data_IF_334989382449
#
_entry.id   IF_334989382449
#
_cell.length_a   1.000
_cell.length_b   1.000
_cell.length_c   1.000
_cell.angle_alpha   90.00
_cell.angle_beta   90.00
_cell.angle_gamma   90.00
#
_symmetry.space_group_name_H-M   'P 1'
#
loop_
_entity.id
_entity.type
_entity.pdbx_description
1 polymer ?
#
# COMPACT_ATOMS: atom_id res chain seq x y z
N UNK A 1 -17.26 -10.38 28.83
CA UNK A 1 -16.89 -8.73 28.61
C UNK A 1 -18.57 -8.21 28.35
N UNK A 2 -19.28 -8.74 27.39
CA UNK A 2 -20.35 -7.81 26.19
C UNK A 2 -21.83 -8.15 26.82
N UNK A 3 -21.39 -9.33 27.72
CA UNK A 3 -22.83 -9.39 28.61
C UNK A 3 -23.39 -8.66 29.53
N UNK A 4 -21.89 -7.99 30.43
CA UNK A 4 -21.70 -7.15 31.40
C UNK A 4 -21.97 -5.72 30.61
N UNK A 5 -21.46 -5.38 29.45
CA UNK A 5 -21.92 -4.15 28.32
C UNK A 5 -23.54 -4.25 27.80
N UNK A 6 -24.16 -5.39 28.64
CA UNK A 6 -25.86 -5.32 27.52
C UNK A 6 -26.57 -4.95 29.11
N UNK A 7 -26.12 -5.42 29.55
CA UNK A 7 -26.94 -5.56 31.14
C UNK A 7 -27.37 -3.82 31.68
N UNK A 8 -26.70 -2.94 31.02
CA UNK A 8 -26.78 -1.84 31.32
C UNK A 8 -26.28 -0.57 30.03
N UNK A 9 -26.43 -0.40 29.00
CA UNK A 9 -26.11 0.44 27.75
C UNK A 9 -26.66 1.89 28.38
N UNK A 10 -26.05 2.71 28.36
CA UNK A 10 -26.43 4.02 28.80
C UNK A 10 -27.08 4.59 27.25
N UNK A 11 -28.03 5.52 27.35
CA UNK A 11 -28.55 5.91 25.65
C UNK A 11 -27.60 6.57 25.15
N UNK A 12 -26.16 7.11 26.15
CA UNK A 12 -24.93 8.04 25.06
C UNK A 12 -24.29 7.07 24.64
N UNK A 13 -23.90 5.94 25.48
CA UNK A 13 -23.23 4.66 25.03
C UNK A 13 -23.42 4.20 23.67
N UNK A 14 -24.56 3.75 23.34
CA UNK A 14 -25.37 3.32 22.01
C UNK A 14 -25.08 4.19 20.93
N UNK A 15 -25.47 5.51 21.25
CA UNK A 15 -24.73 6.87 20.32
C UNK A 15 -23.63 6.66 20.15
N UNK A 16 -22.52 6.72 20.82
CA UNK A 16 -21.20 6.74 20.60
C UNK A 16 -20.35 5.35 19.90
N UNK A 17 -21.47 4.48 20.37
CA UNK A 17 -20.98 2.90 19.12
C UNK A 17 -21.24 3.15 17.55
N UNK A 18 -22.70 4.22 17.72
CA UNK A 18 -23.12 4.23 16.14
C UNK A 18 -22.24 5.29 15.53
N UNK A 19 -21.91 6.35 16.15
CA UNK A 19 -20.44 7.00 15.19
C UNK A 19 -19.69 6.60 15.02
N UNK A 20 -18.94 5.79 15.88
CA UNK A 20 -17.46 4.73 15.23
C UNK A 20 -17.69 4.35 14.37
N UNK A 21 -19.14 3.35 14.25
CA UNK A 21 -18.74 2.04 12.87
C UNK A 21 -19.23 3.14 11.73
N UNK A 22 -19.93 4.52 11.93
CA UNK A 22 -20.05 5.02 10.07
C UNK A 22 -18.41 5.25 10.23
N UNK A 23 -17.24 5.85 11.07
CA UNK A 23 -15.98 6.17 10.95
C UNK A 23 -15.22 4.89 10.13
N UNK A 24 -15.31 3.67 10.72
CA UNK A 24 -14.51 2.89 10.55
C UNK A 24 -15.38 2.32 9.21
N UNK A 25 -16.64 2.33 8.60
CA UNK A 25 -17.27 1.96 7.36
C UNK A 25 -16.50 2.98 6.25
N UNK A 26 -16.05 4.04 6.55
CA UNK A 26 -15.45 4.90 5.74
C UNK A 26 -13.96 4.94 5.81
N UNK A 27 -13.74 4.56 6.48
CA UNK A 27 -11.51 4.21 6.56
C UNK A 27 -11.16 3.52 5.03
N UNK A 28 -11.64 2.65 4.58
CA UNK A 28 -11.24 2.21 3.71
C UNK A 28 -11.43 3.38 2.17
N UNK A 29 -12.05 3.65 2.31
CA UNK A 29 -12.28 4.95 1.54
C UNK A 29 -11.40 6.20 1.64
N UNK A 30 -11.43 6.71 2.81
CA UNK A 30 -10.30 7.29 2.93
C UNK A 30 -8.72 7.27 2.83
N UNK A 31 -8.43 5.92 3.39
CA UNK A 31 -7.27 5.65 3.33
C UNK A 31 -6.51 5.35 1.90
N UNK A 32 -8.18 5.00 0.43
CA UNK A 32 -7.67 4.53 -0.86
C UNK A 32 -7.25 6.02 -1.27
N UNK A 33 -7.59 7.23 -0.79
CA UNK A 33 -7.56 8.30 -1.39
C UNK A 33 -5.96 9.05 -0.84
N UNK A 34 -5.91 8.62 0.59
CA UNK A 34 -4.59 8.60 0.95
C UNK A 34 -3.09 8.22 0.28
N UNK A 35 -3.75 6.89 -0.43
CA UNK A 35 -2.95 6.13 -0.77
C UNK A 35 -2.03 6.15 -2.15
N UNK A 36 -0.84 6.15 -2.75
CA UNK A 36 -0.06 6.12 -3.69
C UNK A 36 -1.07 5.30 -4.90
N UNK A 37 -1.25 5.74 -6.43
CA UNK A 37 -1.69 5.24 -7.10
C UNK A 37 -1.41 3.40 -7.35
N UNK A 38 -2.24 2.28 -7.81
CA UNK A 38 -1.66 0.91 -7.91
C UNK A 38 -0.64 0.92 -9.27
N UNK A 39 -0.23 1.64 -9.81
CA UNK A 39 0.66 1.77 -10.65
C UNK A 39 2.41 2.34 -10.02
N UNK A 40 2.10 3.12 -9.38
CA UNK A 40 3.17 3.71 -8.36
C UNK A 40 3.69 2.73 -7.85
N UNK A 41 2.55 1.89 -7.12
CA UNK A 41 3.28 0.75 -6.40
C UNK A 41 3.84 -0.38 -6.77
N UNK A 42 3.11 -0.56 -8.32
CA UNK A 42 3.53 -1.66 -9.07
C UNK A 42 5.27 -1.46 -9.43
N UNK A 43 5.27 -0.59 -9.94
CA UNK A 43 6.75 0.09 -10.25
C UNK A 43 7.61 -0.32 -9.55
N UNK A 44 7.24 0.49 -8.07
CA UNK A 44 8.27 0.93 -6.75
C UNK A 44 8.61 -0.50 -6.70
N UNK A 45 7.90 -2.23 -6.62
CA UNK A 45 7.78 -3.13 -6.01
C UNK A 45 8.81 -4.36 -7.16
N UNK A 46 8.57 -3.24 -8.81
CA UNK A 46 9.84 -3.96 -9.81
C UNK A 46 11.18 -3.58 -9.75
N UNK A 47 11.24 -2.22 -8.83
CA UNK A 47 12.64 -1.82 -8.55
C UNK A 47 13.02 -2.47 -7.11
N UNK A 48 12.15 -2.54 -5.85
CA UNK A 48 12.43 -3.15 -4.17
C UNK A 48 11.20 -3.75 -4.09
N UNK A 49 11.24 -5.03 -4.53
CA UNK A 49 10.15 -5.90 -4.03
C UNK A 49 9.63 -5.71 -2.34
N UNK A 50 10.78 -6.22 -1.96
CA UNK A 50 10.39 -5.84 -0.38
C UNK A 50 10.07 -4.56 0.22
N UNK A 51 10.38 -4.06 -0.13
CA UNK A 51 9.96 -2.20 0.28
C UNK A 51 8.66 -2.34 -0.32
N UNK A 52 8.48 -2.20 -1.43
CA UNK A 52 7.24 -2.04 -2.17
C UNK A 52 5.88 -2.88 -1.25
N UNK A 53 6.34 -4.29 -0.96
CA UNK A 53 5.70 -5.48 -0.26
C UNK A 53 5.06 -4.84 1.22
N UNK A 54 6.28 -4.14 1.75
CA UNK A 54 5.52 -3.06 3.33
C UNK A 54 4.87 -2.31 3.11
N UNK A 55 5.43 -1.53 2.23
CA UNK A 55 4.45 -0.13 1.97
C UNK A 55 2.88 -0.62 1.75
N UNK A 56 2.54 -1.33 1.41
CA UNK A 56 1.20 -2.11 0.51
C UNK A 56 0.30 -2.72 1.71
N UNK A 57 1.09 -3.62 2.82
CA UNK A 57 0.84 -4.00 4.14
C UNK A 57 0.43 -2.63 4.86
N UNK A 58 1.42 -1.97 4.98
CA UNK A 58 1.39 -0.53 5.87
C UNK A 58 0.38 0.41 4.81
N UNK A 59 -0.25 0.33 3.86
CA UNK A 59 -1.40 1.17 3.06
C UNK A 59 -2.53 0.02 2.27
N UNK A 60 -3.21 -0.54 3.38
CA UNK A 60 -3.81 -1.42 2.33
C UNK A 60 -4.63 -1.25 1.41
N UNK A 61 -5.55 -0.31 1.47
CA UNK A 61 -6.14 0.88 0.67
C UNK A 61 -5.76 1.34 -0.39
N UNK A 62 -6.00 0.89 -1.52
CA UNK A 62 -5.14 1.44 -2.74
C UNK A 62 -6.69 2.18 -3.94
N UNK A 63 -6.51 3.37 -4.06
CA UNK A 63 -7.00 4.49 -5.05
C UNK A 63 -7.51 3.12 -6.31
N UNK A 64 -8.53 3.48 -6.23
CA UNK A 64 -9.10 2.21 -8.03
C UNK A 64 -9.26 3.86 -8.86
N UNK A 65 -8.96 3.39 -10.18
CA UNK A 65 -9.48 4.35 -11.34
C UNK A 65 -10.01 3.94 -11.86
N UNK A 66 -10.74 4.67 -12.96
CA UNK A 66 -11.82 4.15 -14.03
C UNK A 66 -11.58 2.88 -14.94
N UNK A 67 -12.21 1.81 -14.32
CA UNK A 67 -11.11 0.82 -15.00
C UNK A 67 -11.52 0.53 -16.94
N UNK A 68 -12.38 1.34 -17.09
CA UNK A 68 -12.42 1.30 -18.87
C UNK A 68 -12.16 2.77 -19.25
N UNK A 69 -11.83 3.96 -18.47
CA UNK A 69 -11.16 4.97 -18.99
C UNK A 69 -9.60 4.06 -19.56
N UNK A 70 -9.44 4.11 -21.15
CA UNK A 70 -8.25 4.05 -21.35
C UNK A 70 -7.33 5.37 -21.05
N UNK A 71 -6.73 5.51 -19.72
CA UNK A 71 -6.25 6.64 -19.44
C UNK A 71 -4.79 6.43 -20.39
N UNK A 72 -4.33 7.54 -21.49
CA UNK A 72 -3.46 7.72 -22.07
C UNK A 72 -1.96 8.04 -21.51
N UNK A 73 -1.43 6.71 -20.45
CA UNK A 73 -0.61 6.59 -19.44
C UNK A 73 0.44 7.07 -20.89
N UNK A 74 1.34 8.12 -19.69
CA UNK A 74 2.20 9.38 -20.53
C UNK A 74 3.21 7.81 -20.84
N UNK A 75 4.05 7.39 -22.11
CA UNK A 75 5.02 5.94 -22.26
C UNK A 75 5.74 6.24 -21.86
N UNK A 76 5.87 5.28 -20.54
CA UNK A 76 6.72 4.80 -19.91
C UNK A 76 7.90 4.50 -20.57
N UNK A 77 8.97 5.94 -20.90
CA UNK A 77 9.83 5.88 -21.41
C UNK A 77 10.97 4.81 -20.89
N UNK A 78 11.38 3.67 -21.69
CA UNK A 78 12.33 2.43 -21.14
C UNK A 78 12.32 2.14 -19.57
N UNK A 79 11.41 0.97 -19.77
CA UNK A 79 11.83 0.24 -18.93
C UNK A 79 13.52 -0.69 -18.79
N UNK A 80 14.48 0.04 -18.30
CA UNK A 80 15.63 -0.15 -18.04
C UNK A 80 15.80 -1.32 -17.02
N UNK A 81 16.51 -2.36 -17.71
CA UNK A 81 16.58 -3.48 -17.13
C UNK A 81 16.98 -3.12 -15.71
N UNK A 82 16.72 -4.50 -15.08
CA UNK A 82 17.17 -3.94 -13.29
C UNK A 82 18.59 -3.35 -13.49
N UNK A 83 18.69 -2.45 -12.74
CA UNK A 83 20.18 -1.37 -12.66
C UNK A 83 19.81 -1.49 -11.21
N UNK A 84 20.63 -2.92 -10.96
CA UNK A 84 21.74 -3.45 -9.88
C UNK A 84 22.94 -2.17 -9.99
N UNK A 85 22.35 -1.20 -9.86
CA UNK A 85 23.29 0.57 -10.13
C UNK A 85 23.58 0.76 -8.73
N UNK A 86 24.58 0.52 -7.91
CA UNK A 86 24.87 0.85 -6.70
C UNK A 86 24.38 2.62 -6.25
N UNK A 87 23.60 2.53 -5.72
CA UNK A 87 23.03 3.90 -5.75
C UNK A 87 23.84 4.65 -4.42
N UNK A 88 24.68 5.17 -4.89
CA UNK A 88 26.29 5.57 -4.13
C UNK A 88 26.34 6.65 -3.67
N UNK A 89 25.31 7.51 -3.76
CA UNK A 89 25.37 8.81 -3.14
C UNK A 89 23.63 9.20 -2.51
N UNK A 90 23.30 8.04 -2.38
CA UNK A 90 22.34 8.13 -0.73
C UNK A 90 22.71 7.63 0.22
N UNK A 91 23.34 8.61 1.13
CA UNK A 91 23.47 8.01 2.68
C UNK A 91 23.11 6.12 2.72
N UNK A 92 23.82 5.57 3.25
CA UNK A 92 23.37 4.06 3.69
C UNK A 92 22.49 4.48 4.43
N UNK A 93 22.46 5.23 5.15
CA UNK A 93 21.04 5.68 6.62
C UNK A 93 19.76 6.32 5.71
N UNK A 94 19.68 7.02 4.70
CA UNK A 94 18.65 7.28 4.00
C UNK A 94 17.73 5.76 3.58
N UNK A 95 18.68 5.23 3.00
CA UNK A 95 17.97 3.54 2.93
C UNK A 95 17.41 3.02 3.88
N UNK A 96 18.25 2.59 5.24
CA UNK A 96 18.05 2.28 5.71
C UNK A 96 16.57 2.32 6.82
N UNK A 97 16.57 3.59 6.86
CA UNK A 97 15.60 4.72 7.50
C UNK A 97 13.90 4.34 6.47
N UNK A 98 13.99 4.40 5.12
CA UNK A 98 13.05 3.76 4.50
C UNK A 98 12.04 2.56 4.58
N UNK A 99 13.76 1.83 4.78
CA UNK A 99 13.06 0.04 5.59
C UNK A 99 12.66 0.19 7.19
N UNK A 100 13.13 0.85 7.85
CA UNK A 100 12.30 0.90 9.29
C UNK A 100 11.32 1.63 9.30
N UNK A 101 11.01 2.56 8.48
CA UNK A 101 10.03 3.42 8.48
C UNK A 101 8.59 2.70 7.65
N UNK A 102 9.30 1.47 6.74
CA UNK A 102 7.94 0.97 5.98
C UNK A 102 7.45 0.07 6.84
N UNK A 103 8.65 -1.12 7.64
CA UNK A 103 8.38 -2.39 8.72
C UNK A 103 7.75 -1.68 10.10
N UNK A 104 7.86 -0.41 10.01
CA UNK A 104 6.94 0.19 11.49
C UNK A 104 5.30 0.57 10.95
N UNK A 105 5.43 0.94 10.23
CA UNK A 105 4.31 1.12 9.59
C UNK A 105 3.29 0.00 9.22
N UNK A 106 4.04 -1.20 8.51
CA UNK A 106 3.43 -2.50 8.45
C UNK A 106 3.03 -3.33 9.44
N UNK A 107 3.79 -3.04 10.92
CA UNK A 107 3.93 -3.47 11.69
C UNK A 107 2.66 -2.63 12.78
N UNK A 108 2.88 -1.32 12.76
CA UNK A 108 1.62 -0.73 12.97
C UNK A 108 -0.12 -0.76 12.40
N UNK A 109 -0.20 -1.08 11.40
CA UNK A 109 -1.26 -2.00 11.21
C UNK A 109 -1.48 -3.11 11.22
N UNK A 110 -0.98 -4.09 11.35
CA UNK A 110 -0.77 -5.24 11.58
C UNK A 110 -1.20 -5.08 13.38
N UNK A 111 -0.87 -4.64 13.74
CA UNK A 111 -0.82 -4.52 15.37
C UNK A 111 -2.43 -3.77 15.75
N UNK A 112 -2.89 -2.83 14.99
CA UNK A 112 -3.84 -2.11 14.87
C UNK A 112 -5.27 -3.16 14.69
N UNK A 113 -5.11 -3.90 13.43
CA UNK A 113 -5.80 -4.67 12.86
C UNK A 113 -6.21 -6.29 13.90
N UNK A 114 -5.15 -6.53 14.47
CA UNK A 114 -5.17 -7.74 15.48
C UNK A 114 -5.67 -6.76 16.83
N UNK A 115 -5.53 -6.23 17.57
CA UNK A 115 -6.17 -5.37 18.65
C UNK A 115 -7.89 -4.63 18.29
N UNK A 116 -7.95 -4.35 17.10
CA UNK A 116 -9.52 -4.22 16.89
C UNK A 116 -10.20 -5.93 16.35
N UNK A 117 -9.49 -6.94 16.32
CA UNK A 117 -10.11 -8.03 15.96
C UNK A 117 -10.69 -8.85 17.39
N UNK A 118 -9.68 -8.62 18.18
CA UNK A 118 -10.18 -8.94 19.44
C UNK A 118 -10.79 -7.92 20.70
N UNK A 119 -10.80 -6.60 20.14
CA UNK A 119 -12.08 -5.72 20.98
C UNK A 119 -13.66 -5.83 20.29
N UNK A 120 -13.52 -6.18 19.40
CA UNK A 120 -14.93 -5.92 18.89
C UNK A 120 -15.63 -7.21 18.31
N UNK A 121 -16.75 -7.29 18.12
CA UNK A 121 -17.62 -8.55 17.61
C UNK A 121 -18.37 -8.53 16.36
N UNK A 122 -17.80 -9.05 14.84
CA UNK A 122 -18.46 -8.73 14.01
C UNK A 122 -19.89 -9.06 13.97
N UNK A 123 -20.98 -8.63 13.52
CA UNK A 123 -22.16 -8.95 13.78
C UNK A 123 -22.61 -9.83 12.72
N UNK A 124 -22.08 -10.45 11.68
CA UNK A 124 -22.54 -11.16 10.70
C UNK A 124 -21.68 -12.86 10.89
N UNK A 125 -20.56 -12.68 12.19
CA UNK A 125 -19.93 -14.25 12.27
C UNK A 125 -18.89 -13.89 13.26
N UNK A 126 -19.77 -13.82 14.68
CA UNK A 126 -19.16 -13.74 15.49
C UNK A 126 -17.61 -14.82 15.99
N UNK A 127 -17.77 -15.70 15.61
CA UNK A 127 -16.47 -16.30 15.54
C UNK A 127 -15.11 -16.32 14.41
N UNK A 128 -15.09 -15.59 13.64
CA UNK A 128 -14.52 -15.03 12.63
C UNK A 128 -13.41 -13.80 12.86
N UNK A 129 -13.17 -13.57 13.89
CA UNK A 129 -12.19 -12.41 14.22
C UNK A 129 -10.94 -12.31 13.32
N UNK A 130 -10.90 -12.66 12.47
CA UNK A 130 -9.61 -12.66 11.28
C UNK A 130 -10.13 -12.09 9.96
N UNK A 131 -10.85 -11.88 10.01
CA UNK A 131 -11.53 -11.33 8.57
C UNK A 131 -10.77 -10.00 8.32
N UNK A 132 -10.47 -9.18 9.51
CA UNK A 132 -9.65 -7.75 9.17
C UNK A 132 -8.19 -7.62 9.08
N UNK A 133 -7.50 -9.24 9.56
CA UNK A 133 -6.35 -9.38 9.25
C UNK A 133 -6.55 -9.68 7.66
N UNK A 134 -7.39 -10.15 7.31
CA UNK A 134 -7.30 -10.45 5.74
C UNK A 134 -8.04 -10.08 4.78
N UNK A 135 -8.86 -8.77 5.59
CA UNK A 135 -8.94 -7.67 4.60
C UNK A 135 -7.53 -6.92 4.31
N UNK A 136 -6.17 -6.69 5.34
CA UNK A 136 -5.04 -6.17 5.12
C UNK A 136 -4.15 -6.98 4.34
N UNK A 137 -3.83 -8.54 4.43
CA UNK A 137 -3.49 -9.39 3.33
C UNK A 137 -4.36 -9.76 2.20
N UNK A 138 -5.43 -9.17 1.87
CA UNK A 138 -6.08 -9.39 0.38
C UNK A 138 -6.05 -7.67 -0.20
N UNK A 139 -5.27 -7.10 0.22
CA UNK A 139 -4.61 -5.90 -0.60
C UNK A 139 -3.58 -6.09 -1.39
N UNK A 140 -2.86 -7.32 -1.52
CA UNK A 140 -1.54 -7.74 -2.12
C UNK A 140 -2.38 -8.28 -3.90
N UNK A 141 -3.36 -8.85 -4.01
CA UNK A 141 -4.32 -9.48 -5.14
C UNK A 141 -4.16 -8.46 -5.75
N UNK A 142 -4.73 -7.00 -5.57
CA UNK A 142 -4.93 -6.21 -6.82
C UNK A 142 -3.96 -5.70 -6.93
N UNK A 143 -2.11 -5.67 -6.46
CA UNK A 143 -1.57 -5.46 -6.47
C UNK A 143 -0.38 -6.73 -7.60
N UNK A 144 -0.71 -7.70 -7.12
CA UNK A 144 -0.04 -8.64 -7.95
C UNK A 144 -0.72 -8.58 -9.45
N UNK A 145 -1.92 -7.99 -9.38
CA UNK A 145 -2.17 -7.86 -11.01
C UNK A 145 -1.23 -6.67 -11.27
N UNK A 146 -1.38 -5.67 -11.02
CA UNK A 146 -0.95 -4.45 -11.05
C UNK A 146 0.72 -4.44 -11.58
N UNK A 147 1.28 -5.30 -11.00
CA UNK A 147 2.54 -6.23 -11.29
C UNK A 147 2.74 -7.02 -12.67
N UNK A 148 2.17 -7.58 -13.13
CA UNK A 148 1.38 -8.63 -13.84
C UNK A 148 1.46 -7.38 -14.99
N UNK A 149 0.47 -6.72 -14.78
CA UNK A 149 0.04 -5.28 -16.08
C UNK A 149 1.94 -4.77 -16.73
N UNK A 150 2.62 -4.05 -15.95
CA UNK A 150 4.09 -3.78 -15.57
C UNK A 150 4.86 -4.65 -16.71
N UNK A 151 5.04 -5.97 -15.95
CA UNK A 151 5.77 -6.85 -16.33
C UNK A 151 5.19 -7.08 -17.56
N UNK A 152 3.83 -7.60 -18.34
CA UNK A 152 3.55 -7.50 -19.86
C UNK A 152 4.15 -6.34 -20.65
N UNK A 153 4.14 -5.52 -20.30
CA UNK A 153 4.60 -3.63 -20.60
C UNK A 153 6.25 -3.86 -21.55
N UNK A 154 6.96 -4.39 -20.03
CA UNK A 154 7.88 -4.40 -19.83
C UNK A 154 8.84 -5.24 -21.47
N UNK A 155 7.85 -6.48 -21.63
CA UNK A 155 8.07 -7.67 -22.53
C UNK A 155 8.19 -7.33 -24.09
N UNK A 156 6.83 -6.55 -24.04
CA UNK A 156 6.50 -5.89 -25.29
C UNK A 156 7.41 -4.60 -26.15
N UNK A 157 8.44 -4.51 -25.57
CA UNK A 157 9.15 -2.91 -25.56
C UNK A 157 7.95 -2.02 -25.41
N UNK A 158 7.02 -1.80 -24.57
CA UNK A 158 6.36 -0.58 -24.30
C UNK A 158 5.64 -0.49 -25.27
N UNK A 159 4.99 -1.27 -26.55
CA UNK A 159 4.03 -1.57 -26.86
C UNK A 159 2.74 -2.17 -26.19
N UNK A 160 2.03 -1.06 -25.99
CA UNK A 160 0.68 -1.66 -25.04
C UNK A 160 -0.04 -2.52 -26.23
N UNK A 161 -0.21 -3.38 -25.13
CA UNK A 161 -1.24 -4.85 -25.55
C UNK A 161 -2.13 -5.32 -25.04
N UNK A 162 -3.39 -5.76 -25.88
CA UNK A 162 -4.79 -5.92 -25.62
C UNK A 162 -4.35 -6.46 -23.85
N UNK A 163 -3.37 -7.57 -23.46
CA UNK A 163 -3.28 -8.35 -22.40
C UNK A 163 -2.76 -7.63 -21.37
N UNK A 164 -1.61 -6.32 -21.65
CA UNK A 164 -1.93 -5.28 -20.43
C UNK A 164 -2.76 -4.50 -20.10
N UNK A 165 -3.91 -3.75 -20.81
CA UNK A 165 -5.18 -3.43 -20.73
C UNK A 165 -6.08 -3.93 -20.09
N UNK A 166 -5.67 -4.90 -20.11
CA UNK A 166 -6.46 -6.09 -19.61
C UNK A 166 -6.42 -6.47 -17.88
N UNK A 167 -5.16 -6.44 -17.42
CA UNK A 167 -4.36 -6.84 -16.22
C UNK A 167 -4.68 -5.41 -15.04
N UNK A 168 -4.93 -4.51 -16.23
CA UNK A 168 -4.93 -3.30 -15.26
C UNK A 168 -6.31 -2.94 -14.81
N UNK A 169 -7.56 -3.46 -15.73
CA UNK A 169 -8.78 -3.25 -15.37
C UNK A 169 -9.36 -4.06 -14.63
N UNK A 170 -8.64 -5.21 -14.08
CA UNK A 170 -8.70 -6.30 -13.20
C UNK A 170 -8.10 -5.81 -11.94
N UNK A 171 -6.94 -5.23 -12.14
CA UNK A 171 -6.20 -4.36 -10.83
C UNK A 171 -7.28 -3.43 -10.66
N UNK A 172 -7.63 -2.69 -11.38
CA UNK A 172 -8.77 -1.65 -10.73
C UNK A 172 -10.15 -1.73 -10.14
N UNK A 173 -10.01 -3.23 -10.75
CA UNK A 173 -11.91 -4.03 -10.36
C UNK A 173 -11.41 -4.71 -8.83
N UNK A 174 -10.64 -5.11 -8.77
CA UNK A 174 -9.70 -5.64 -7.98
C UNK A 174 -10.01 -4.72 -6.50
N UNK A 175 -9.12 -3.76 -6.04
CA UNK A 175 -9.23 -2.24 -6.08
C UNK A 175 -10.26 -2.13 -5.13
N UNK A 176 -11.42 -1.63 -6.21
CA UNK A 176 -12.31 -1.26 -5.88
C UNK A 176 -13.03 -2.66 -4.86
N UNK A 177 -12.92 -3.66 -5.26
CA UNK A 177 -13.52 -4.80 -4.58
C UNK A 177 -13.15 -4.91 -3.07
N UNK A 178 -11.65 -4.95 -3.25
CA UNK A 178 -11.02 -4.52 -1.59
C UNK A 178 -11.86 -3.43 -1.21
N UNK A 179 -11.65 -2.53 -1.17
CA UNK A 179 -12.29 -1.38 -0.58
C UNK A 179 -13.87 -1.56 -0.40
N UNK A 180 -14.47 -1.93 -0.88
CA UNK A 180 -15.88 -2.26 -0.66
C UNK A 180 -15.81 -3.69 0.37
N UNK A 181 -14.94 -4.50 0.32
CA UNK A 181 -15.26 -5.71 1.03
C UNK A 181 -14.91 -5.27 2.55
N UNK A 182 -13.60 -3.86 2.59
CA UNK A 182 -12.86 -3.34 3.54
C UNK A 182 -13.97 -2.67 4.65
N UNK A 183 -14.88 -1.83 3.54
CA UNK A 183 -16.23 -1.21 4.32
C UNK A 183 -16.83 -1.76 5.07
N UNK A 184 -17.63 -3.49 4.49
CA UNK A 184 -18.47 -4.36 4.67
C UNK A 184 -17.85 -4.98 5.87
N UNK A 185 -16.64 -5.11 6.42
CA UNK A 185 -15.52 -5.54 7.43
C UNK A 185 -15.90 -4.89 8.51
N UNK A 186 -15.38 -3.50 8.15
CA UNK A 186 -15.15 -2.35 9.39
C UNK A 186 -16.65 -1.51 9.84
N UNK A 187 -17.52 -1.81 8.66
CA UNK A 187 -19.02 -1.64 9.29
C UNK A 187 -19.81 -2.48 10.23
N UNK A 188 -19.11 -3.47 10.17
CA UNK A 188 -19.57 -4.55 10.94
C UNK A 188 -19.03 -4.70 11.93
N UNK A 189 -18.11 -4.06 12.55
CA UNK A 189 -17.66 -4.09 13.82
C UNK A 189 -18.29 -3.41 15.31
N UNK A 190 -18.37 -3.89 15.72
CA UNK A 190 -19.31 -3.15 17.38
C UNK A 190 -18.80 -3.24 18.52
N UNK A 191 -19.42 -2.26 19.14
CA UNK A 191 -18.83 -2.44 20.77
C UNK A 191 -17.38 -1.54 20.62
N UNK A 192 -16.71 -0.79 19.90
CA UNK A 192 -15.96 -0.12 20.10
C UNK A 192 -16.47 1.65 20.27
N UNK A 193 -16.00 2.60 20.97
CA UNK A 193 -16.22 3.85 21.05
C UNK A 193 -15.68 4.80 20.20
N UNK A 194 -16.31 6.17 19.95
CA UNK A 194 -15.48 6.84 18.87
C UNK A 194 -14.31 7.45 19.12
N UNK A 195 -14.28 7.66 20.20
CA UNK A 195 -12.69 8.00 20.58
C UNK A 195 -11.86 6.75 20.24
N UNK A 196 -11.89 6.03 20.55
CA UNK A 196 -10.81 4.45 20.41
C UNK A 196 -11.18 4.11 19.06
N UNK A 197 -12.01 4.27 17.89
CA UNK A 197 -12.19 3.99 16.83
C UNK A 197 -11.35 4.85 16.02
N UNK A 198 -11.61 6.57 16.43
CA UNK A 198 -10.44 7.56 15.73
C UNK A 198 -9.32 7.48 15.95
N UNK A 199 -8.31 6.92 17.30
CA UNK A 199 -7.37 6.30 17.57
C UNK A 199 -6.93 5.69 16.54
N UNK A 200 -7.94 4.77 16.23
CA UNK A 200 -7.58 3.45 15.29
C UNK A 200 -7.21 3.90 13.91
N UNK A 201 -8.33 4.71 13.65
CA UNK A 201 -8.33 5.01 12.14
C UNK A 201 -7.46 6.20 11.75
N UNK A 202 -6.51 6.84 13.02
CA UNK A 202 -5.39 8.38 12.77
C UNK A 202 -4.32 7.16 12.42
N UNK A 203 -4.21 6.10 13.27
CA UNK A 203 -2.72 5.26 13.46
C UNK A 203 -3.02 4.64 11.99
N UNK A 204 -4.49 4.54 11.16
CA UNK A 204 -3.85 3.03 9.75
C UNK A 204 -3.88 4.84 8.85
N UNK A 205 -3.96 5.65 9.02
CA UNK A 205 -3.84 7.08 8.11
C UNK A 205 -2.98 7.71 8.71
N UNK A 206 -1.87 7.54 9.38
CA UNK A 206 -0.57 7.91 9.43
C UNK A 206 0.28 7.25 8.82
N UNK A 207 0.21 5.43 8.85
CA UNK A 207 0.75 4.62 8.57
C UNK A 207 1.07 4.41 7.08
N UNK A 208 -0.12 4.88 6.35
CA UNK A 208 -0.69 5.62 4.73
C UNK A 208 -0.09 6.57 3.98
N UNK A 209 0.02 7.71 5.18
CA UNK A 209 0.80 8.53 4.84
C UNK A 209 2.17 8.40 4.61
N UNK A 210 3.14 7.90 5.64
CA UNK A 210 4.26 7.63 5.78
C UNK A 210 4.76 6.73 4.33
N UNK A 211 3.72 5.33 3.93
CA UNK A 211 3.69 4.76 2.75
C UNK A 211 3.37 5.60 1.49
N UNK A 212 3.05 5.96 1.50
CA UNK A 212 2.65 7.50 0.53
C UNK A 212 4.13 8.55 0.25
N UNK A 213 4.80 9.20 1.66
CA UNK A 213 5.82 9.76 1.60
C UNK A 213 6.86 8.80 1.04
N UNK A 214 6.90 7.68 1.04
CA UNK A 214 7.84 6.68 1.21
C UNK A 214 8.28 6.46 -0.78
N UNK A 215 7.00 6.00 -1.23
CA UNK A 215 6.91 5.96 -2.67
C UNK A 215 7.04 7.54 -3.66
N UNK A 216 6.99 8.45 -2.70
CA UNK A 216 6.90 9.57 -3.62
C UNK A 216 8.51 9.62 -3.42
N UNK A 217 9.32 9.69 -2.25
CA UNK A 217 10.45 10.20 -1.91
C UNK A 217 11.53 8.90 -3.28
N UNK A 218 11.15 7.90 -3.35
CA UNK A 218 11.67 6.33 -4.00
C UNK A 218 11.35 6.96 -5.52
N UNK A 219 10.19 7.49 -6.31
CA UNK A 219 9.95 7.90 -7.54
C UNK A 219 10.95 9.26 -8.07
N UNK A 220 11.01 10.30 -6.81
CA UNK A 220 12.24 11.48 -6.68
C UNK A 220 13.57 10.92 -6.75
N UNK A 221 13.57 10.01 -6.33
CA UNK A 221 15.73 9.69 -6.61
C UNK A 221 16.17 8.91 -7.56
N UNK A 222 14.48 8.23 -8.05
CA UNK A 222 14.75 7.54 -9.51
C UNK A 222 14.64 8.52 -10.74
N UNK A 223 14.25 9.56 -10.94
CA UNK A 223 14.12 10.72 -11.67
C UNK A 223 15.57 11.62 -11.76
N UNK A 224 15.82 11.96 -10.25
CA UNK A 224 17.64 12.58 -10.16
C UNK A 224 18.68 11.39 -10.75
N UNK A 225 18.59 10.05 -10.82
CA UNK A 225 19.44 9.62 -11.29
C UNK A 225 19.66 9.66 -12.51
N UNK A 226 18.27 9.78 -13.59
CA UNK A 226 18.11 9.73 -14.69
C UNK A 226 18.29 10.73 -15.48
N UNK A 227 18.62 11.97 -14.96
CA UNK A 227 18.63 13.71 -15.01
C UNK A 227 20.51 13.07 -15.33
N UNK A 228 21.42 12.48 -14.55
CA UNK A 228 22.61 12.38 -14.72
C UNK A 228 23.12 12.40 -16.26
N UNK A 229 24.59 13.34 -16.15
CA UNK A 229 24.48 13.06 -17.83
C UNK A 229 25.58 11.62 -17.80
N UNK A 230 25.36 10.88 -18.93
CA UNK A 230 26.15 10.08 -19.96
C UNK A 230 27.39 9.38 -19.43
N UNK A 231 28.32 10.16 -19.35
CA UNK A 231 29.38 10.21 -18.85
C UNK A 231 30.07 9.94 -17.79
N UNK A 232 28.98 10.84 -16.56
CA UNK A 232 29.34 10.18 -15.16
C UNK A 232 28.50 9.03 -14.95
N UNK A 233 27.87 8.30 -15.24
CA UNK A 233 26.83 6.95 -14.94
C UNK A 233 28.41 6.38 -15.84
N UNK A 234 28.87 5.96 -16.91
CA UNK A 234 30.02 4.95 -17.56
C UNK A 234 31.52 5.57 -16.20
N UNK A 235 31.02 6.90 -15.89
CA UNK A 235 32.15 6.89 -14.83
C UNK A 235 32.45 6.24 -13.59
N UNK A 236 30.81 5.79 -12.94
CA UNK A 236 30.46 5.35 -12.04
C UNK A 236 30.35 3.45 -12.21
N UNK A 237 30.42 3.32 -13.66
CA UNK A 237 30.33 1.79 -13.11
C UNK A 237 31.91 1.31 -13.54
N UNK A 238 32.60 2.00 -13.90
CA UNK A 238 34.20 2.00 -14.07
C UNK A 238 34.92 2.07 -12.76
N UNK A 239 34.53 2.84 -12.31
CA UNK A 239 34.90 3.02 -10.49
C UNK A 239 34.67 1.46 -9.39
N UNK A 240 33.53 1.02 -9.82
CA UNK A 240 32.81 0.01 -9.68
C UNK A 240 33.42 -1.64 -9.83
N UNK A 241 33.86 -1.15 -10.93
CA UNK A 241 34.48 -2.49 -11.47
C UNK A 241 36.15 -2.44 -11.24
N UNK A 242 36.62 -1.32 -10.73
CA UNK A 242 37.95 -1.00 -9.98
C UNK A 242 38.10 -2.06 -9.40
N UNK A 243 37.29 -2.61 -8.37
CA UNK A 243 38.24 -3.62 -7.42
C UNK A 243 38.55 -4.76 -8.16
N UNK A 244 39.37 -5.14 -9.81
CA UNK A 244 39.62 -5.81 -9.90
C UNK A 244 40.81 -5.66 -11.00
N UNK A 245 41.69 -4.50 -10.35
CA UNK A 245 42.98 -4.10 -10.88
C UNK A 245 44.34 -3.78 -9.23
N UNK A 246 44.05 -5.13 -8.49
CA UNK A 246 45.37 -5.43 -7.95
C UNK A 246 45.37 -6.88 -7.46
N UNK A 247 46.27 -7.85 -8.27
CA UNK A 247 47.51 -8.78 -8.73
C UNK A 247 47.75 -9.28 -9.96
#
# INVERSE_FOLDING_TARGET
MVNCLMDNPGEVNKADWSSAIVMLGLTPTILGGLSPTLEQKAKMCWENPILGFLCVLGAPSSPFSRPWERLDKVPSRHFGSRALLPKHSASLAATTLKYLLASAAAANVLQNAIMLGQQTILSWKCTWAYLEIAWVFLALVPLLFAIGSVYFEGIHAGKQNRQSGILDSLANILAAGHVVFGTVVLSAVLFIGTLDALGVFARFAASALICQLITVLDSDENEVVREMPLPLQQANHAVVDGRRWNK
#
